data_IF_202616551895
#
_entry.id   IF_202616551895
#
_cell.length_a   1.000
_cell.length_b   1.000
_cell.length_c   1.000
_cell.angle_alpha   90.00
_cell.angle_beta   90.00
_cell.angle_gamma   90.00
#
_symmetry.space_group_name_H-M   'P 1'
#
loop_
_entity.id
_entity.type
_entity.pdbx_description
1 polymer ?
#
# COMPACT_ATOMS: atom_id res chain seq x y z
N UNK A 1 56.99 36.01 60.31
CA UNK A 1 55.64 35.93 60.56
C UNK A 1 55.50 35.35 59.82
N UNK A 2 55.05 33.86 59.52
CA UNK A 2 54.53 33.13 58.23
C UNK A 2 53.40 33.35 57.85
N UNK A 3 52.69 34.19 57.14
CA UNK A 3 51.11 34.03 57.00
C UNK A 3 51.21 33.08 55.64
N UNK A 4 50.50 31.86 56.14
CA UNK A 4 50.29 30.50 55.51
C UNK A 4 48.54 31.01 54.42
N UNK A 5 48.70 31.67 53.51
CA UNK A 5 47.75 31.71 52.51
C UNK A 5 47.18 30.56 52.58
N UNK A 6 46.04 30.04 53.12
CA UNK A 6 44.92 28.58 52.95
C UNK A 6 44.64 29.35 51.18
N UNK A 7 45.15 29.25 50.29
CA UNK A 7 44.16 29.05 49.24
C UNK A 7 42.99 28.35 49.40
N UNK A 8 41.65 28.39 49.06
CA UNK A 8 40.16 27.97 49.10
C UNK A 8 40.62 27.31 47.58
N UNK A 9 40.82 25.80 47.74
CA UNK A 9 40.54 25.11 46.51
C UNK A 9 38.53 25.01 46.31
N UNK A 10 37.87 25.53 47.29
CA UNK A 10 36.28 25.53 47.05
C UNK A 10 35.98 25.79 45.92
N UNK A 11 36.37 27.09 45.48
CA UNK A 11 35.87 27.63 44.45
C UNK A 11 36.31 27.30 42.95
N UNK A 12 37.55 26.30 43.00
CA UNK A 12 37.64 25.87 41.94
C UNK A 12 36.89 24.00 41.94
N UNK A 13 37.01 23.47 42.80
CA UNK A 13 35.77 22.58 43.06
C UNK A 13 34.43 22.76 42.74
N UNK A 14 34.12 23.70 43.17
CA UNK A 14 32.45 24.48 43.09
C UNK A 14 32.22 24.51 41.15
N UNK A 15 33.48 24.81 40.71
CA UNK A 15 33.60 25.24 39.60
C UNK A 15 33.11 24.26 38.53
N UNK A 16 34.13 23.00 38.67
CA UNK A 16 34.30 21.62 38.00
C UNK A 16 32.74 21.06 38.23
N UNK A 17 32.25 21.00 39.58
CA UNK A 17 31.43 20.76 39.33
C UNK A 17 29.92 21.22 38.68
N UNK A 18 29.77 22.32 38.65
CA UNK A 18 28.97 22.99 37.91
C UNK A 18 29.13 22.55 36.44
N UNK A 19 30.51 22.67 35.90
CA UNK A 19 30.76 22.61 34.66
C UNK A 19 30.40 21.19 34.43
N UNK A 20 30.45 19.76 35.23
CA UNK A 20 30.24 18.63 35.15
C UNK A 20 28.67 18.32 35.09
N UNK A 21 27.71 19.11 36.04
CA UNK A 21 26.53 18.77 35.80
C UNK A 21 26.04 19.60 34.28
N UNK A 22 26.64 20.28 34.18
CA UNK A 22 26.11 21.05 32.58
C UNK A 22 26.09 20.02 31.46
N UNK A 23 27.57 19.56 31.83
CA UNK A 23 27.37 18.55 30.75
C UNK A 23 27.25 16.86 30.79
N UNK A 24 26.50 17.04 31.87
CA UNK A 24 25.61 15.95 31.73
C UNK A 24 24.47 16.19 31.25
N UNK A 25 23.91 17.19 31.68
CA UNK A 25 22.51 17.51 31.41
C UNK A 25 22.43 17.39 29.48
N UNK A 26 23.40 18.36 29.52
CA UNK A 26 23.50 18.65 27.43
C UNK A 26 23.77 17.23 27.35
N UNK A 27 24.65 16.10 27.82
CA UNK A 27 24.66 14.81 27.01
C UNK A 27 23.27 14.01 27.15
N UNK A 28 22.08 14.08 28.42
CA UNK A 28 21.49 13.47 28.65
C UNK A 28 20.60 14.06 27.68
N UNK A 29 20.33 15.38 27.44
CA UNK A 29 19.72 16.36 25.93
C UNK A 29 19.61 15.99 24.78
N UNK A 30 21.52 15.65 24.58
CA UNK A 30 21.42 15.55 23.39
C UNK A 30 21.65 14.06 23.35
N UNK A 31 21.11 12.95 24.22
CA UNK A 31 20.89 11.16 24.00
C UNK A 31 19.47 11.01 24.03
N UNK A 32 18.47 11.82 24.46
CA UNK A 32 17.07 12.31 24.03
C UNK A 32 16.80 12.57 22.11
N UNK A 33 17.63 13.79 21.94
CA UNK A 33 17.60 14.10 21.06
C UNK A 33 17.87 12.96 19.88
N UNK A 34 18.83 12.16 20.63
CA UNK A 34 19.80 11.18 19.08
C UNK A 34 18.91 9.80 19.12
N UNK A 35 18.13 9.84 20.17
CA UNK A 35 17.01 9.00 20.81
C UNK A 35 15.98 8.98 20.49
N UNK A 36 15.13 9.31 19.29
CA UNK A 36 13.93 9.94 19.02
C UNK A 36 13.44 8.69 19.70
N UNK A 37 12.29 8.57 20.77
CA UNK A 37 11.57 7.29 21.32
C UNK A 37 11.39 6.57 19.92
N UNK A 38 11.84 5.47 19.76
CA UNK A 38 11.12 4.78 18.70
C UNK A 38 10.17 4.91 18.26
N UNK A 39 9.70 5.25 17.04
CA UNK A 39 8.36 5.47 17.04
C UNK A 39 7.46 3.70 16.21
N UNK A 40 7.85 3.39 17.30
CA UNK A 40 6.46 2.23 16.98
C UNK A 40 6.31 2.23 15.29
N UNK A 41 7.72 1.83 14.83
CA UNK A 41 7.37 1.51 13.19
C UNK A 41 5.35 1.05 13.66
N UNK A 42 4.80 1.70 13.27
CA UNK A 42 3.35 1.25 12.86
C UNK A 42 3.86 0.05 11.56
N UNK A 43 3.87 -1.12 12.20
CA UNK A 43 4.31 -2.02 11.07
C UNK A 43 3.05 -2.20 10.45
N UNK A 44 3.51 -1.94 9.22
CA UNK A 44 2.50 -1.90 8.44
C UNK A 44 1.42 -3.64 8.92
N UNK A 45 0.44 -3.66 8.97
CA UNK A 45 -0.65 -4.78 8.75
C UNK A 45 -0.52 -5.65 8.26
N UNK A 46 0.21 -6.98 8.45
CA UNK A 46 0.59 -7.74 7.07
C UNK A 46 -0.82 -8.21 6.25
N UNK A 47 -0.48 -8.17 5.47
CA UNK A 47 -2.16 -8.77 3.85
C UNK A 47 -2.40 -10.07 4.60
N UNK A 48 -3.73 -10.16 4.75
CA UNK A 48 -4.38 -11.22 4.70
C UNK A 48 -5.12 -11.95 4.11
N UNK A 49 -5.80 -11.05 3.13
CA UNK A 49 -6.16 -11.29 2.21
C UNK A 49 -5.41 -10.75 0.21
N UNK A 50 -5.43 -10.99 -0.55
CA UNK A 50 -4.81 -10.86 -1.84
C UNK A 50 -6.37 -10.58 -2.87
N UNK A 51 -6.33 -9.69 -3.59
CA UNK A 51 -6.62 -9.61 -4.82
C UNK A 51 -5.88 -9.18 -5.95
N UNK A 52 -5.37 -10.24 -6.78
CA UNK A 52 -4.73 -10.66 -7.84
C UNK A 52 -5.50 -10.52 -9.38
N UNK A 53 -5.36 -9.30 -9.95
CA UNK A 53 -6.07 -9.64 -11.22
C UNK A 53 -4.89 -9.78 -12.40
N UNK A 54 -4.59 -10.59 -13.48
CA UNK A 54 -4.19 -10.70 -14.64
C UNK A 54 -4.66 -10.60 -15.99
N UNK A 55 -3.93 -10.60 -16.82
CA UNK A 55 -4.08 -10.55 -18.35
C UNK A 55 -2.89 -10.69 -19.68
N UNK A 56 -3.28 -10.69 -20.56
CA UNK A 56 -2.13 -11.44 -21.51
C UNK A 56 -1.39 -10.91 -21.68
N UNK A 57 -0.06 -11.02 -21.22
CA UNK A 57 1.92 -10.59 -20.97
C UNK A 57 2.12 -10.02 -22.09
N UNK A 58 1.54 -9.99 -23.14
CA UNK A 58 1.86 -9.69 -24.52
C UNK A 58 0.84 -8.38 -24.76
N UNK A 59 -0.81 -7.87 -24.27
CA UNK A 59 -1.57 -6.89 -24.19
C UNK A 59 -0.45 -5.39 -23.68
N UNK A 60 -0.65 -4.54 -24.35
CA UNK A 60 -0.37 -3.07 -24.21
C UNK A 60 -1.21 -2.62 -23.64
N UNK A 61 -2.35 -3.26 -23.08
CA UNK A 61 -3.75 -2.71 -22.37
C UNK A 61 -3.77 -2.35 -21.01
N UNK A 62 -3.85 -1.37 -20.69
CA UNK A 62 -3.75 -0.49 -19.19
C UNK A 62 -5.29 -0.81 -18.69
N UNK A 63 -5.17 -2.08 -17.51
CA UNK A 63 -6.71 -2.34 -16.90
C UNK A 63 -6.69 -2.09 -15.38
N UNK A 64 -7.19 -1.36 -14.82
CA UNK A 64 -7.29 -1.48 -13.25
C UNK A 64 -8.33 -2.36 -12.60
N UNK A 65 -7.41 -2.88 -11.36
CA UNK A 65 -8.60 -3.51 -10.70
C UNK A 65 -8.94 -2.00 -9.34
N UNK A 66 -10.05 -2.08 -8.83
CA UNK A 66 -10.83 -1.54 -8.03
C UNK A 66 -11.57 -1.97 -6.95
N UNK A 67 -11.06 -1.72 -5.65
CA UNK A 67 -12.15 -2.26 -4.47
C UNK A 67 -12.41 -1.40 -3.62
N UNK A 68 -13.80 -1.39 -3.16
CA UNK A 68 -14.57 -0.45 -2.26
C UNK A 68 -15.34 -1.57 -1.21
N UNK A 69 -14.80 -1.51 0.35
CA UNK A 69 -15.40 -1.48 1.03
C UNK A 69 -16.68 -0.72 1.36
N UNK A 70 -17.51 -1.39 2.71
CA UNK A 70 -18.83 -1.24 2.70
C UNK A 70 -18.46 0.30 3.26
N UNK A 71 -17.30 1.03 3.83
CA UNK A 71 -17.41 2.44 4.21
C UNK A 71 -16.81 3.13 3.36
N UNK A 72 -17.04 3.06 1.95
CA UNK A 72 -16.80 3.71 1.10
C UNK A 72 -15.41 4.19 0.79
N UNK A 73 -14.56 3.43 1.56
CA UNK A 73 -13.13 3.51 1.16
C UNK A 73 -12.63 2.75 -0.50
N UNK A 74 -12.04 3.87 -1.22
CA UNK A 74 -12.02 3.17 -2.61
C UNK A 74 -10.66 2.87 -3.06
N UNK A 75 -10.08 1.69 -3.35
CA UNK A 75 -8.50 2.09 -3.73
C UNK A 75 -8.55 1.40 -5.34
N UNK A 76 -8.04 1.93 -5.73
CA UNK A 76 -7.24 2.01 -7.22
C UNK A 76 -5.70 2.87 -7.31
N UNK A 77 -5.84 2.93 -9.05
CA UNK A 77 -4.44 3.98 -9.66
C UNK A 77 -4.75 5.09 -9.19
N UNK A 78 -5.90 5.67 -8.62
CA UNK A 78 -6.16 6.99 -7.93
C UNK A 78 -5.69 7.08 -6.53
N UNK A 79 -6.27 6.13 -5.70
CA UNK A 79 -6.10 6.30 -3.77
C UNK A 79 -5.36 4.75 -4.24
N UNK A 80 -3.45 4.64 -4.22
CA UNK A 80 -3.16 3.50 -3.68
C UNK A 80 -2.94 2.66 -2.29
N UNK A 81 -3.55 3.72 -1.40
CA UNK A 81 -3.44 2.95 0.25
C UNK A 81 -4.43 4.23 0.76
N UNK A 82 -5.49 3.26 1.12
CA UNK A 82 -6.63 3.75 1.74
C UNK A 82 -7.11 2.88 2.87
N UNK A 83 -7.17 3.21 4.76
CA UNK A 83 -7.32 2.19 5.65
C UNK A 83 -6.81 1.17 5.73
N UNK A 84 -7.43 -0.06 5.30
CA UNK A 84 -6.44 -1.58 5.24
C UNK A 84 -6.53 -1.96 3.46
N UNK A 85 -6.64 -0.84 3.00
CA UNK A 85 -6.61 -1.64 1.52
C UNK A 85 -5.30 -0.66 0.93
N UNK A 86 -4.94 -1.56 0.30
CA UNK A 86 -3.30 -1.15 -0.54
C UNK A 86 -3.16 -1.75 -1.74
N UNK A 87 -3.04 -1.10 -3.19
CA UNK A 87 -2.66 -1.25 -4.03
C UNK A 87 -1.10 -1.77 -4.22
N UNK A 88 -0.90 -2.69 -4.35
CA UNK A 88 0.80 -3.10 -4.06
C UNK A 88 1.42 -2.84 -5.41
N UNK A 89 0.66 -3.12 -6.23
CA UNK A 89 0.93 -2.96 -7.78
C UNK A 89 0.19 -2.59 -8.45
N UNK A 90 0.88 -1.74 -9.60
CA UNK A 90 -0.35 -1.07 -10.61
C UNK A 90 0.47 -1.11 -11.32
N UNK A 91 -0.30 -1.66 -12.75
CA UNK A 91 0.18 -2.07 -13.93
C UNK A 91 -0.13 -1.03 -15.35
N UNK A 92 0.94 -0.51 -15.71
CA UNK A 92 0.69 0.53 -16.88
C UNK A 92 0.51 -0.27 -18.18
N UNK A 93 0.45 -1.34 -18.33
CA UNK A 93 0.50 -1.92 -19.50
C UNK A 93 2.39 -2.52 -19.68
N UNK A 94 2.78 -1.62 -21.40
CA UNK A 94 4.36 -2.21 -21.77
C UNK A 94 4.91 -0.67 -21.52
N UNK A 95 3.87 0.22 -20.95
CA UNK A 95 5.13 1.59 -19.99
C UNK A 95 5.97 1.37 -19.06
N UNK A 96 5.56 0.28 -17.89
CA UNK A 96 6.07 -0.36 -16.81
C UNK A 96 6.80 -1.38 -17.22
N UNK A 97 7.28 -2.33 -18.22
CA UNK A 97 7.71 -3.50 -18.21
C UNK A 97 8.86 -3.30 -18.26
N UNK A 98 9.43 -2.57 -18.55
CA UNK A 98 11.14 -2.07 -18.73
C UNK A 98 11.72 -1.76 -16.79
N UNK A 99 12.81 -3.09 -16.63
CA UNK A 99 13.41 -2.76 -15.84
C UNK A 99 15.02 -2.62 -15.94
N UNK A 100 15.44 -1.67 -15.33
CA UNK A 100 16.65 -0.85 -15.60
C UNK A 100 17.90 -1.66 -14.74
N UNK A 101 18.64 -1.97 -15.01
CA UNK A 101 19.89 -2.34 -13.83
C UNK A 101 21.09 -1.49 -14.18
N UNK A 102 22.22 -1.63 -13.64
CA UNK A 102 23.36 -0.71 -14.14
C UNK A 102 23.66 -1.25 -15.57
N UNK A 103 23.70 -2.16 -15.44
CA UNK A 103 24.42 -3.08 -16.47
C UNK A 103 23.40 -3.40 -18.13
N UNK A 104 22.08 -3.69 -17.70
CA UNK A 104 21.09 -4.06 -18.67
C UNK A 104 19.58 -3.47 -18.75
N UNK A 105 18.87 -3.04 -19.53
CA UNK A 105 17.29 -3.03 -19.28
C UNK A 105 16.77 -4.64 -19.84
N UNK A 106 15.95 -4.62 -19.24
CA UNK A 106 15.47 -6.08 -19.28
C UNK A 106 13.95 -6.09 -19.42
N UNK A 107 13.02 -6.58 -20.47
CA UNK A 107 11.88 -6.42 -20.40
C UNK A 107 11.27 -7.73 -19.66
N UNK A 108 10.22 -7.19 -18.78
CA UNK A 108 9.56 -8.25 -17.80
C UNK A 108 8.07 -8.08 -17.90
N UNK A 109 7.70 -8.38 -19.44
CA UNK A 109 6.10 -8.46 -19.58
C UNK A 109 5.43 -9.38 -18.68
N UNK A 110 4.66 -9.04 -17.31
CA UNK A 110 3.94 -9.23 -16.17
C UNK A 110 2.69 -8.68 -16.61
N UNK A 111 1.91 -8.31 -17.14
CA UNK A 111 -0.02 -7.87 -16.34
C UNK A 111 -0.40 -8.33 -15.66
N UNK A 112 -0.34 -7.82 -14.41
CA UNK A 112 -0.85 -8.03 -13.52
C UNK A 112 -1.26 -6.85 -12.02
N UNK A 113 -2.00 -6.53 -11.47
CA UNK A 113 -2.56 -5.60 -10.40
C UNK A 113 -2.63 -6.36 -9.41
N UNK A 114 -2.29 -6.12 -7.92
CA UNK A 114 -2.48 -6.83 -6.85
C UNK A 114 -2.70 -5.79 -6.01
N UNK A 115 -3.75 -6.02 -5.03
CA UNK A 115 -4.50 -5.36 -4.10
C UNK A 115 -4.53 -6.19 -3.05
N UNK A 116 -4.11 -5.95 -1.59
CA UNK A 116 -3.77 -6.25 -0.22
C UNK A 116 -4.87 -5.49 0.52
N UNK A 117 -5.61 -6.54 1.24
CA UNK A 117 -6.68 -6.55 2.54
C UNK A 117 -5.58 -6.73 3.93
N UNK A 118 -5.38 -5.52 4.53
CA UNK A 118 -4.74 -5.66 5.52
C UNK A 118 -5.13 -5.84 6.91
N UNK A 119 -6.87 -6.99 6.75
CA UNK A 119 -7.81 -6.80 8.21
C UNK A 119 -8.37 -8.31 8.03
N UNK A 120 -8.68 -8.76 8.84
CA UNK A 120 -9.67 -9.71 9.29
C UNK A 120 -10.95 -9.45 9.93
N UNK A 121 -10.94 -7.76 10.38
CA UNK A 121 -12.10 -7.19 10.72
C UNK A 121 -13.62 -7.40 10.10
N UNK A 122 -14.61 -8.01 10.37
CA UNK A 122 -15.94 -8.35 9.46
C UNK A 122 -16.09 -6.97 8.35
N UNK A 123 -16.28 -6.91 6.86
CA UNK A 123 -16.59 -6.31 5.97
C UNK A 123 -16.73 -6.69 5.00
N UNK A 124 -17.88 -5.85 4.46
CA UNK A 124 -17.84 -6.53 3.10
C UNK A 124 -16.98 -5.51 2.22
N UNK A 125 -16.52 -6.67 0.88
CA UNK A 125 -16.13 -6.00 -0.43
C UNK A 125 -16.12 -5.73 -1.49
N UNK A 126 -16.47 -5.28 -2.57
CA UNK A 126 -16.82 -5.04 -4.18
C UNK A 126 -15.80 -5.19 -4.53
N UNK A 127 -15.56 -5.76 -5.99
CA UNK A 127 -14.53 -5.91 -6.61
C UNK A 127 -14.62 -5.24 -8.04
N UNK A 128 -14.41 -4.76 -9.03
CA UNK A 128 -14.51 -4.44 -10.09
C UNK A 128 -13.04 -4.30 -10.64
N UNK A 129 -13.69 -4.37 -12.22
CA UNK A 129 -12.19 -3.75 -13.14
C UNK A 129 -12.56 -3.20 -14.14
N UNK A 130 -11.83 -2.11 -14.39
CA UNK A 130 -12.06 -1.59 -15.68
C UNK A 130 -10.85 -0.93 -16.66
N UNK A 131 -11.56 -1.06 -17.87
CA UNK A 131 -9.98 -1.11 -19.38
C UNK A 131 -9.71 0.25 -19.41
N UNK A 132 -8.93 0.69 -18.94
CA UNK A 132 -8.65 2.35 -18.91
C UNK A 132 -8.18 2.53 -19.98
N UNK A 133 -6.91 2.19 -20.63
CA UNK A 133 -6.95 2.29 -22.09
C UNK A 133 -6.29 1.25 -22.83
N UNK A 134 -6.28 1.25 -24.28
CA UNK A 134 -6.02 -0.04 -24.69
C UNK A 134 -4.43 0.37 -25.95
N UNK A 135 -3.90 1.62 -25.64
CA UNK A 135 -2.64 2.05 -25.75
C UNK A 135 -2.55 2.52 -27.48
N UNK A 136 -3.69 2.52 -27.84
CA UNK A 136 -3.81 2.23 -29.41
C UNK A 136 -3.11 1.12 -30.02
N UNK A 137 -3.46 0.19 -29.48
CA UNK A 137 -3.12 -1.22 -29.85
C UNK A 137 -4.56 -1.67 -30.46
N UNK A 138 -5.36 -1.90 -31.92
CA UNK A 138 -6.20 -2.48 -32.21
C UNK A 138 -6.53 -3.62 -32.36
N UNK A 139 -5.91 -4.22 -32.09
CA UNK A 139 -5.94 -5.74 -31.63
C UNK A 139 -6.04 -6.34 -30.47
N UNK A 140 -6.15 -5.09 -29.68
CA UNK A 140 -5.97 -5.46 -27.59
C UNK A 140 -7.38 -5.81 -27.31
N UNK A 141 -8.40 -5.76 -28.21
CA UNK A 141 -9.83 -6.50 -27.66
C UNK A 141 -10.24 -7.34 -28.08
N UNK A 142 -11.07 -8.31 -27.37
CA UNK A 142 -11.22 -8.46 -26.54
C UNK A 142 -9.95 -9.23 -25.28
N UNK A 143 -10.10 -7.88 -24.06
CA UNK A 143 -9.23 -9.20 -22.98
C UNK A 143 -10.09 -9.63 -22.36
N UNK A 144 -9.35 -10.83 -21.79
CA UNK A 144 -9.40 -11.76 -21.22
C UNK A 144 -8.79 -11.61 -19.50
N UNK A 145 -9.66 -11.34 -18.58
CA UNK A 145 -9.02 -11.01 -17.15
C UNK A 145 -9.70 -12.16 -16.12
N UNK A 146 -8.65 -12.81 -16.08
CA UNK A 146 -8.46 -13.42 -14.63
C UNK A 146 -8.05 -12.69 -13.51
N UNK A 147 -9.11 -12.96 -12.50
CA UNK A 147 -8.92 -12.32 -10.58
C UNK A 147 -8.91 -13.33 -10.07
N UNK A 148 -8.36 -13.02 -9.07
CA UNK A 148 -8.29 -14.43 -7.75
C UNK A 148 -8.05 -13.86 -6.47
N UNK A 149 -8.83 -14.26 -5.90
CA UNK A 149 -9.05 -14.02 -4.41
C UNK A 149 -8.57 -14.94 -3.61
N UNK A 150 -7.41 -14.47 -2.83
CA UNK A 150 -6.30 -15.52 -1.79
C UNK A 150 -6.79 -15.09 -0.66
N UNK A 151 -6.77 -16.00 0.56
CA UNK A 151 -5.91 -15.72 1.71
C UNK A 151 -4.51 -16.23 2.11
N UNK A 152 -4.52 -15.14 2.83
CA UNK A 152 -2.64 -15.43 2.45
C UNK A 152 -2.25 -15.91 3.76
N UNK A 153 -3.12 -16.68 5.15
CA UNK A 153 -2.18 -17.68 5.79
C UNK A 153 -3.62 -17.88 6.63
N UNK A 154 -4.36 -18.96 6.63
CA UNK A 154 -3.66 -20.37 5.76
C UNK A 154 -4.04 -19.84 4.39
N UNK A 155 -2.55 -19.71 3.85
CA UNK A 155 -2.32 -19.69 2.41
C UNK A 155 -3.84 -20.62 1.98
N UNK A 156 -4.71 -20.13 1.20
CA UNK A 156 -5.67 -20.61 -0.05
C UNK A 156 -6.45 -19.52 -1.19
N UNK A 157 -6.56 -20.57 -2.25
CA UNK A 157 -7.69 -19.66 -3.45
C UNK A 157 -8.96 -19.42 -2.51
N UNK A 158 -9.64 -18.34 -2.51
CA UNK A 158 -11.02 -18.12 -2.13
C UNK A 158 -12.32 -18.61 -3.73
N UNK A 159 -11.74 -17.76 -4.69
CA UNK A 159 -12.38 -17.63 -5.35
C UNK A 159 -11.40 -17.35 -7.23
N UNK A 160 -11.83 -17.66 -8.31
CA UNK A 160 -11.29 -17.36 -8.88
C UNK A 160 -12.13 -17.28 -10.01
N UNK A 161 -12.38 -15.43 -10.50
CA UNK A 161 -13.24 -15.18 -11.85
C UNK A 161 -12.77 -14.87 -13.26
N UNK A 162 -13.16 -15.00 -14.76
CA UNK A 162 -12.95 -14.66 -15.45
C UNK A 162 -13.98 -13.89 -16.34
N UNK A 163 -13.42 -12.62 -16.02
CA UNK A 163 -14.11 -11.72 -17.44
C UNK A 163 -13.47 -11.05 -18.52
N UNK A 164 -14.51 -11.10 -19.49
CA UNK A 164 -14.24 -10.41 -20.66
C UNK A 164 -14.17 -8.91 -20.74
N UNK A 165 -13.24 -7.86 -20.72
CA UNK A 165 -13.66 -6.80 -21.27
C UNK A 165 -13.26 -6.29 -22.84
N UNK A 166 -14.53 -5.78 -23.38
CA UNK A 166 -14.41 -5.88 -25.12
C UNK A 166 -14.09 -4.07 -25.68
N UNK A 167 -14.13 -3.25 -24.76
CA UNK A 167 -13.85 -1.41 -24.90
C UNK A 167 -12.84 -1.04 -24.04
N UNK A 168 -12.14 -0.11 -24.10
CA UNK A 168 -12.29 0.60 -23.39
C UNK A 168 -13.02 1.58 -22.42
N UNK A 169 -12.86 2.08 -21.66
CA UNK A 169 -13.45 3.04 -20.51
C UNK A 169 -14.75 1.64 -20.33
N UNK A 170 -14.68 0.68 -20.76
CA UNK A 170 -15.50 -0.26 -19.82
C UNK A 170 -15.30 -1.06 -18.29
N UNK A 171 -16.20 -0.92 -17.38
CA UNK A 171 -16.20 -1.13 -16.13
C UNK A 171 -17.14 -2.41 -15.92
N UNK A 172 -16.45 -3.84 -15.64
CA UNK A 172 -17.00 -4.98 -15.19
C UNK A 172 -17.08 -5.22 -13.23
N UNK A 173 -18.15 -5.87 -12.77
CA UNK A 173 -18.23 -6.38 -11.42
C UNK A 173 -17.89 -7.47 -11.55
N UNK A 174 -17.03 -7.78 -10.37
CA UNK A 174 -16.10 -9.46 -10.49
C UNK A 174 -17.34 -9.90 -9.19
N UNK A 175 -16.76 -9.60 -8.76
CA UNK A 175 -17.40 -10.10 -7.17
C UNK A 175 -17.63 -9.34 -5.63
N UNK A 176 -18.86 -9.65 -5.10
CA UNK A 176 -18.66 -9.28 -3.77
C UNK A 176 -18.36 -10.43 -2.59
N UNK A 177 -17.51 -10.20 -1.91
CA UNK A 177 -17.30 -10.83 -0.65
C UNK A 177 -17.31 -10.30 0.69
N UNK A 178 -17.55 -10.78 1.79
CA UNK A 178 -17.56 -10.21 3.28
C UNK A 178 -16.81 -11.07 3.91
N UNK A 179 -15.92 -10.71 4.79
CA UNK A 179 -15.22 -11.23 6.06
C UNK A 179 -15.99 -11.50 6.96
N UNK A 180 -16.61 -12.41 7.73
CA UNK A 180 -17.08 -12.92 8.94
C UNK A 180 -16.30 -12.64 10.09
N UNK A 181 -16.81 -12.28 11.07
CA UNK A 181 -16.05 -12.46 12.77
C UNK A 181 -15.57 -14.20 12.54
N UNK A 182 -14.27 -14.21 12.43
CA UNK A 182 -13.67 -15.64 12.53
C UNK A 182 -12.87 -15.60 11.58
N UNK A 183 -13.33 -14.97 10.42
CA UNK A 183 -12.28 -14.71 9.37
C UNK A 183 -12.75 -15.86 8.13
N UNK A 184 -13.98 -16.11 8.42
CA UNK A 184 -14.86 -16.94 7.07
C UNK A 184 -14.85 -15.60 5.97
N UNK A 185 -15.18 -16.44 5.00
CA UNK A 185 -15.42 -15.58 3.78
C UNK A 185 -16.70 -15.84 2.83
N UNK A 186 -17.48 -15.49 2.54
CA UNK A 186 -18.90 -15.45 1.70
C UNK A 186 -19.16 -14.53 1.37
N UNK A 187 -19.60 -14.97 -0.55
CA UNK A 187 -20.04 -14.29 -1.46
C UNK A 187 -21.32 -13.75 -1.71
N UNK A 188 -21.64 -12.79 -2.17
CA UNK A 188 -22.94 -11.85 -2.22
C UNK A 188 -23.12 -11.76 -4.06
N UNK A 189 -24.40 -12.27 -4.21
CA UNK A 189 -24.33 -11.56 -5.65
C UNK A 189 -24.78 -10.15 -5.61
N UNK A 190 -23.91 -9.03 -6.80
CA UNK A 190 -24.11 -8.00 -6.75
C UNK A 190 -23.46 -7.48 -8.29
N UNK A 191 -23.89 -6.42 -8.88
CA UNK A 191 -23.71 -6.07 -10.27
C UNK A 191 -23.22 -4.56 -9.89
N UNK A 192 -23.03 -4.18 -8.95
CA UNK A 192 -22.02 -2.87 -8.05
C UNK A 192 -20.67 -2.30 -9.09
N UNK A 193 -20.84 -1.29 -9.92
CA UNK A 193 -19.69 -0.64 -10.15
C UNK A 193 -19.45 0.54 -9.44
N UNK A 194 -17.79 0.86 -9.65
CA UNK A 194 -17.14 1.47 -8.26
C UNK A 194 -17.48 2.64 -9.39
N UNK A 195 -16.55 2.85 -10.33
CA UNK A 195 -16.17 4.20 -11.14
C UNK A 195 -17.31 4.70 -11.83
N UNK A 196 -18.43 4.13 -12.03
CA UNK A 196 -20.01 4.08 -12.26
C UNK A 196 -20.21 5.18 -11.19
N UNK A 197 -20.62 4.47 -10.74
CA UNK A 197 -21.46 5.11 -9.73
C UNK A 197 -20.70 6.23 -8.86
N UNK A 198 -19.34 6.28 -8.56
CA UNK A 198 -18.58 7.38 -8.25
C UNK A 198 -17.98 7.77 -9.37
N UNK A 199 -18.05 9.69 -9.34
CA UNK A 199 -16.99 9.83 -10.68
C UNK A 199 -15.82 10.04 -10.44
N UNK A 200 -15.15 9.20 -11.37
CA UNK A 200 -13.72 9.09 -11.27
C UNK A 200 -13.13 10.49 -10.51
N UNK A 201 -13.66 11.93 -10.84
CA UNK A 201 -13.20 13.10 -10.62
C UNK A 201 -13.44 13.52 -8.53
N UNK A 202 -14.20 12.74 -8.46
CA UNK A 202 -14.67 12.72 -6.88
C UNK A 202 -13.28 11.61 -6.07
N UNK A 203 -12.87 10.62 -6.36
CA UNK A 203 -12.12 9.68 -5.81
C UNK A 203 -10.78 10.89 -5.78
N UNK A 204 -10.26 11.28 -4.13
CA UNK A 204 -8.86 12.04 -4.03
C UNK A 204 -7.81 11.03 -5.22
N UNK A 205 -6.82 12.17 -5.78
CA UNK A 205 -5.59 11.57 -5.86
C UNK A 205 -4.50 11.63 -4.63
N UNK A 206 -4.34 10.45 -4.14
CA UNK A 206 -3.16 10.36 -2.96
C UNK A 206 -1.79 9.43 -3.38
N UNK A 207 -0.86 10.38 -4.28
CA UNK A 207 0.08 10.07 -4.25
C UNK A 207 1.32 10.01 -2.53
N UNK A 208 1.99 8.72 -2.88
CA UNK A 208 2.35 8.71 -1.54
C UNK A 208 3.81 9.51 -1.48
#
# INVERSE_FOLDING_TARGET
MDTNRYKSTFGFVDLLFNLLVGFTFLFMLAFILINPVAKKEAHDPKAEYLVIMSWDDNSKSDIDLWIKDDKDNIVGFRSKDLALLTLDRDDLGDRNDMYTTKENVELVPVNREVISIRSKTPRRYVVTTHFYNNLGDPDATPQNIKIELLQVNPYRILKIVEVVLVEPSQEKHVFDFQVLTGGEVIFHESDQLIINDVALESIPYMDR
#
